data_IF_519106177051
#
_entry.id   IF_519106177051
#
_cell.length_a   1.000
_cell.length_b   1.000
_cell.length_c   1.000
_cell.angle_alpha   90.00
_cell.angle_beta   90.00
_cell.angle_gamma   90.00
#
_symmetry.space_group_name_H-M   'P 1'
#
loop_
_entity.id
_entity.type
_entity.pdbx_description
1 polymer ?
#
# COMPACT_ATOMS: atom_id res chain seq x y z
N UNK A 1 -23.58 -9.18 12.01
CA UNK A 1 -22.49 -9.84 11.89
C UNK A 1 -22.46 -9.48 9.94
N UNK A 2 -21.41 -9.75 9.16
CA UNK A 2 -21.74 -9.45 7.36
C UNK A 2 -23.00 -9.46 7.31
N UNK A 3 -23.55 -10.46 7.32
CA UNK A 3 -25.08 -10.82 6.69
C UNK A 3 -26.39 -10.42 7.17
N UNK A 4 -25.60 -9.18 7.75
CA UNK A 4 -26.83 -8.08 8.72
C UNK A 4 -26.88 -6.80 7.93
N UNK A 5 -25.77 -6.76 7.28
CA UNK A 5 -25.67 -5.40 6.85
C UNK A 5 -25.89 -5.04 5.32
N UNK A 6 -26.85 -4.51 4.93
CA UNK A 6 -27.18 -4.05 3.13
C UNK A 6 -26.08 -3.92 2.50
N UNK A 7 -24.85 -4.00 2.15
CA UNK A 7 -23.75 -3.41 1.39
C UNK A 7 -24.42 -3.50 -0.08
N UNK A 8 -24.35 -2.11 -0.95
CA UNK A 8 -24.60 -1.70 -2.07
C UNK A 8 -23.23 -1.22 -2.99
N UNK A 9 -22.42 -0.94 -1.99
CA UNK A 9 -20.66 -0.42 -2.86
C UNK A 9 -19.53 -1.04 -1.87
N UNK A 10 -18.76 -0.87 -3.08
CA UNK A 10 -17.27 -1.42 -2.70
C UNK A 10 -16.36 -0.63 -3.16
N UNK A 11 -15.83 -0.18 -1.59
CA UNK A 11 -14.42 0.80 -1.98
C UNK A 11 -13.04 -0.28 -2.01
N UNK A 12 -12.43 0.40 -3.16
CA UNK A 12 -11.40 -0.12 -3.27
C UNK A 12 -9.78 0.18 -2.85
N UNK A 13 -8.89 0.32 -2.15
CA UNK A 13 -7.42 0.99 -2.44
C UNK A 13 -6.93 0.27 -3.85
N UNK A 14 -5.78 0.73 -4.23
CA UNK A 14 -5.51 0.41 -5.40
C UNK A 14 -4.04 0.04 -5.62
N UNK A 15 -3.01 0.65 -4.64
CA UNK A 15 -1.65 -0.19 -4.43
C UNK A 15 -2.06 -1.70 -3.03
N UNK A 16 -1.24 -2.86 -3.61
CA UNK A 16 -1.44 -3.97 -3.20
C UNK A 16 -2.59 -4.64 -2.46
N UNK A 17 -3.50 -3.89 -3.37
CA UNK A 17 -5.01 -4.25 -2.79
C UNK A 17 -5.40 -4.43 -4.26
N UNK A 18 -5.64 -3.93 -5.90
CA UNK A 18 -5.99 -4.21 -6.95
C UNK A 18 -4.89 -4.74 -7.98
N UNK A 19 -3.32 -4.21 -7.74
CA UNK A 19 -1.97 -4.47 -8.03
C UNK A 19 -0.95 -4.40 -7.44
N UNK A 20 0.15 -4.82 -7.66
CA UNK A 20 1.51 -4.96 -7.22
C UNK A 20 2.78 -3.89 -8.47
N UNK A 21 3.35 -3.61 -7.52
CA UNK A 21 4.39 -3.22 -8.11
C UNK A 21 5.21 -4.45 -8.65
N UNK A 22 5.73 -4.15 -10.01
CA UNK A 22 7.19 -5.04 -10.90
C UNK A 22 8.11 -5.02 -9.72
N UNK A 23 8.82 -6.39 -10.37
CA UNK A 23 10.00 -6.81 -9.46
C UNK A 23 11.06 -5.62 -9.55
N UNK A 24 11.92 -6.03 -8.44
CA UNK A 24 12.65 -4.72 -8.22
C UNK A 24 13.98 -4.51 -8.74
N UNK A 25 14.06 -5.21 -9.90
CA UNK A 25 15.21 -5.07 -11.28
C UNK A 25 14.22 -4.11 -11.75
N UNK A 26 12.97 -4.48 -12.33
CA UNK A 26 12.92 -3.43 -13.35
C UNK A 26 12.40 -2.23 -12.63
N UNK A 27 12.03 -1.84 -11.22
CA UNK A 27 11.75 -0.46 -10.51
C UNK A 27 12.99 -0.61 -10.62
N UNK A 28 13.74 -0.61 -10.34
CA UNK A 28 15.17 0.14 -10.19
C UNK A 28 15.73 0.94 -11.45
N UNK A 29 15.79 0.05 -12.71
CA UNK A 29 15.78 0.98 -14.07
C UNK A 29 14.92 1.72 -14.34
N UNK A 30 13.05 1.81 -13.76
CA UNK A 30 12.49 2.65 -14.20
C UNK A 30 12.50 3.74 -13.22
N UNK A 31 13.47 3.86 -12.11
CA UNK A 31 13.79 4.80 -10.95
C UNK A 31 14.89 5.65 -11.82
N UNK A 32 16.21 4.76 -12.08
CA UNK A 32 17.20 5.42 -12.71
C UNK A 32 16.80 6.29 -14.06
N UNK A 33 15.78 5.66 -14.70
CA UNK A 33 14.98 6.48 -16.18
C UNK A 33 14.78 7.76 -15.47
N UNK A 34 13.87 7.34 -14.63
CA UNK A 34 12.91 9.24 -14.20
C UNK A 34 14.01 10.39 -13.50
N UNK A 35 15.35 9.21 -13.02
CA UNK A 35 16.43 10.12 -12.24
C UNK A 35 16.75 11.19 -12.99
N UNK A 36 17.28 10.18 -14.29
CA UNK A 36 17.99 10.92 -15.38
C UNK A 36 17.28 11.97 -16.18
N UNK A 37 15.65 11.91 -16.37
CA UNK A 37 15.16 13.11 -17.07
C UNK A 37 14.92 13.98 -15.98
N UNK A 38 15.32 13.85 -14.78
CA UNK A 38 15.00 14.99 -13.74
C UNK A 38 16.51 15.91 -13.44
N UNK A 39 17.44 15.22 -13.92
CA UNK A 39 19.04 16.05 -14.42
C UNK A 39 18.38 16.49 -15.65
N UNK A 40 18.26 16.12 -16.35
CA UNK A 40 18.49 16.61 -17.80
C UNK A 40 17.39 18.01 -17.68
N UNK A 41 16.39 18.26 -16.83
CA UNK A 41 15.39 18.98 -16.94
C UNK A 41 15.93 20.24 -16.11
N UNK A 42 16.71 19.59 -14.67
CA UNK A 42 17.58 20.31 -13.64
C UNK A 42 18.67 21.05 -14.66
N UNK A 43 19.36 20.72 -15.37
CA UNK A 43 20.52 21.48 -15.87
C UNK A 43 20.17 21.97 -17.41
N UNK A 44 19.11 21.83 -17.62
CA UNK A 44 18.43 22.95 -18.99
C UNK A 44 17.94 24.61 -18.09
N UNK A 45 17.43 24.21 -17.04
CA UNK A 45 16.69 25.13 -16.04
C UNK A 45 18.29 26.19 -15.47
N UNK A 46 19.33 25.33 -15.22
CA UNK A 46 20.49 25.78 -14.26
C UNK A 46 21.85 25.85 -15.23
N UNK A 47 22.88 26.73 -14.69
CA UNK A 47 24.12 26.60 -15.46
C UNK A 47 25.12 26.32 -14.52
N UNK A 48 25.00 25.76 -13.16
CA UNK A 48 25.51 25.73 -11.98
C UNK A 48 26.30 25.01 -12.02
N UNK A 49 28.10 25.34 -12.13
CA UNK A 49 28.88 24.74 -12.53
C UNK A 49 28.92 23.19 -11.30
N UNK A 50 28.42 23.48 -10.23
CA UNK A 50 28.77 22.42 -8.84
C UNK A 50 27.98 21.32 -9.65
N UNK A 51 26.74 21.31 -9.96
CA UNK A 51 25.74 20.18 -10.85
C UNK A 51 26.03 19.93 -12.23
N UNK A 52 26.57 20.57 -12.83
CA UNK A 52 27.04 20.49 -13.93
C UNK A 52 28.38 19.53 -14.18
N UNK A 53 29.05 19.30 -12.60
CA UNK A 53 30.22 18.34 -12.43
C UNK A 53 30.27 17.11 -12.31
N UNK A 54 28.67 17.02 -11.35
CA UNK A 54 28.64 15.81 -10.72
C UNK A 54 28.05 14.63 -11.71
N UNK A 55 28.62 13.54 -11.24
CA UNK A 55 28.16 12.14 -12.46
C UNK A 55 26.34 12.43 -12.23
N UNK A 56 25.83 12.08 -13.41
CA UNK A 56 24.13 12.25 -13.58
C UNK A 56 23.48 11.18 -12.88
N UNK A 57 23.77 9.78 -12.71
CA UNK A 57 23.55 9.03 -11.64
C UNK A 57 23.05 9.47 -10.02
N UNK A 58 23.97 10.41 -9.41
CA UNK A 58 24.54 10.47 -8.29
C UNK A 58 23.42 11.53 -8.04
N UNK A 59 23.35 12.75 -8.99
CA UNK A 59 22.67 13.76 -8.72
C UNK A 59 21.15 13.63 -8.84
N UNK A 60 20.98 12.75 -10.28
CA UNK A 60 19.53 12.07 -10.28
C UNK A 60 19.29 11.27 -8.76
N UNK A 61 19.63 10.27 -7.94
CA UNK A 61 19.59 9.96 -6.54
C UNK A 61 19.50 11.02 -5.65
N UNK A 62 20.15 12.53 -5.59
CA UNK A 62 19.94 13.35 -5.14
C UNK A 62 19.03 13.88 -4.59
N UNK A 63 18.58 14.00 -6.09
CA UNK A 63 17.26 14.87 -6.59
C UNK A 63 16.09 13.76 -5.93
N UNK A 64 15.82 13.22 -6.08
CA UNK A 64 14.78 11.99 -5.82
C UNK A 64 14.90 12.11 -4.17
N UNK A 65 15.81 11.81 -3.71
CA UNK A 65 16.13 11.56 -2.23
C UNK A 65 15.73 12.91 -1.31
N UNK A 66 15.65 14.18 -1.81
CA UNK A 66 15.45 15.33 -1.75
C UNK A 66 14.01 15.16 -1.49
N UNK A 67 13.77 15.44 -2.53
CA UNK A 67 11.54 15.81 -2.89
C UNK A 67 11.45 14.79 -2.32
N UNK A 68 11.37 13.63 -1.98
CA UNK A 68 11.03 12.36 -1.09
C UNK A 68 11.27 12.81 -0.11
N UNK A 69 12.08 13.19 0.94
CA UNK A 69 12.57 13.74 2.02
C UNK A 69 11.44 14.66 2.39
N UNK A 70 11.55 15.84 1.61
CA UNK A 70 10.79 16.72 1.91
C UNK A 70 9.00 16.84 1.76
N UNK A 71 8.91 16.31 0.98
CA UNK A 71 7.37 15.50 0.92
C UNK A 71 6.57 14.81 1.96
N UNK A 72 7.67 13.78 2.65
CA UNK A 72 7.43 12.90 4.15
C UNK A 72 7.62 14.04 4.84
N UNK A 73 8.34 15.28 4.87
CA UNK A 73 7.81 16.10 6.05
C UNK A 73 7.03 16.50 6.48
N UNK A 74 6.41 17.67 4.67
CA UNK A 74 5.55 18.11 4.53
C UNK A 74 3.71 17.32 5.47
N UNK A 75 4.22 16.36 5.13
CA UNK A 75 3.06 15.30 5.43
C UNK A 75 2.97 14.87 6.49
N UNK A 76 4.22 15.21 7.45
CA UNK A 76 4.22 14.39 9.07
C UNK A 76 3.48 15.84 9.35
N UNK A 77 3.33 17.49 9.11
CA UNK A 77 3.53 18.69 9.61
C UNK A 77 1.99 18.75 9.42
N UNK A 78 1.24 18.02 8.56
CA UNK A 78 -0.33 17.91 8.96
C UNK A 78 -0.64 16.89 8.33
N UNK A 79 -1.21 16.17 9.42
CA UNK A 79 -1.49 14.25 9.23
C UNK A 79 -3.06 14.58 8.88
N UNK A 80 -3.14 13.49 7.54
CA UNK A 80 -4.41 13.60 7.21
C UNK A 80 -4.61 13.87 5.93
N UNK A 81 -3.96 15.17 5.83
CA UNK A 81 -3.71 16.02 4.21
C UNK A 81 -2.56 15.88 3.39
N UNK A 82 -3.00 15.96 2.18
CA UNK A 82 -1.52 16.06 1.18
C UNK A 82 -0.81 17.11 1.19
N UNK A 83 0.39 17.20 1.36
CA UNK A 83 1.41 18.90 0.84
C UNK A 83 0.91 18.86 -0.70
N UNK A 84 1.20 20.50 -1.32
CA UNK A 84 1.91 20.49 -2.15
C UNK A 84 2.65 19.89 -2.33
N UNK A 85 2.72 18.97 -3.57
CA UNK A 85 4.12 18.03 -4.11
C UNK A 85 4.97 19.15 -5.06
N UNK A 86 4.03 20.00 -5.72
CA UNK A 86 5.20 20.88 -6.44
C UNK A 86 5.90 21.55 -5.70
N UNK A 87 5.21 22.30 -4.31
CA UNK A 87 5.96 23.59 -3.67
C UNK A 87 7.02 22.41 -2.86
N UNK A 88 6.76 21.40 -2.28
CA UNK A 88 7.55 20.91 -1.39
C UNK A 88 8.78 20.29 -2.29
N UNK A 89 8.77 20.01 -3.91
CA UNK A 89 9.36 20.13 -4.75
C UNK A 89 10.38 21.15 -4.53
N UNK A 90 9.93 21.95 -4.78
CA UNK A 90 10.34 23.60 -4.70
C UNK A 90 11.47 23.82 -3.40
N UNK A 91 10.70 23.51 -2.33
CA UNK A 91 11.69 23.22 -0.70
C UNK A 91 12.94 22.53 -1.01
N UNK A 92 12.67 21.30 -1.67
CA UNK A 92 13.62 20.50 -1.95
C UNK A 92 15.01 21.25 -3.08
N UNK A 93 14.18 21.63 -4.06
CA UNK A 93 15.24 22.31 -4.83
C UNK A 93 16.26 23.26 -4.20
N UNK A 94 15.49 24.29 -3.47
CA UNK A 94 16.30 25.17 -2.52
C UNK A 94 16.83 24.82 -1.72
N UNK A 95 16.26 23.82 -0.84
CA UNK A 95 17.76 22.86 0.25
C UNK A 95 19.05 22.30 -0.26
N UNK A 96 18.96 22.13 -2.02
CA UNK A 96 20.14 21.60 -1.92
C UNK A 96 20.81 23.00 -2.88
N UNK A 97 20.54 24.47 -2.87
CA UNK A 97 21.12 24.96 -3.20
C UNK A 97 20.90 25.86 -4.54
N UNK A 98 19.88 25.45 -4.79
CA UNK A 98 19.25 26.08 -6.02
C UNK A 98 18.16 27.51 -6.03
N UNK A 99 18.28 28.38 -5.52
CA UNK A 99 17.86 29.28 -4.90
C UNK A 99 17.02 30.17 -5.87
N UNK A 100 16.90 29.73 -7.03
CA UNK A 100 16.26 30.48 -8.30
C UNK A 100 15.19 29.27 -8.17
N UNK A 101 14.74 28.26 -7.62
CA UNK A 101 13.71 27.12 -8.12
C UNK A 101 12.44 28.23 -7.81
N UNK A 102 11.65 27.79 -8.70
CA UNK A 102 10.23 28.08 -8.81
C UNK A 102 9.15 27.28 -8.70
N UNK A 103 8.14 27.85 -8.66
CA UNK A 103 6.78 26.63 -8.84
C UNK A 103 6.94 25.78 -10.62
N UNK A 104 7.38 26.13 -11.52
CA UNK A 104 7.64 26.11 -12.64
C UNK A 104 8.87 24.75 -12.91
N UNK A 105 9.52 25.33 -12.12
CA UNK A 105 10.69 23.96 -12.18
C UNK A 105 10.22 23.10 -11.35
N UNK A 106 9.68 23.30 -10.32
CA UNK A 106 9.27 21.87 -9.35
C UNK A 106 8.21 21.32 -9.86
N UNK A 107 7.46 21.78 -10.91
CA UNK A 107 6.15 21.21 -11.67
C UNK A 107 7.38 20.01 -12.23
N UNK A 108 7.73 20.42 -13.07
CA UNK A 108 8.49 19.69 -14.09
C UNK A 108 9.28 18.52 -13.65
N UNK A 109 10.40 18.87 -12.14
CA UNK A 109 11.24 18.23 -11.70
C UNK A 109 10.13 16.85 -11.04
N UNK A 110 9.29 17.57 -10.63
CA UNK A 110 8.15 16.77 -10.01
C UNK A 110 7.73 15.55 -10.85
N UNK A 111 7.06 15.91 -11.85
CA UNK A 111 6.67 15.09 -13.32
C UNK A 111 7.73 14.27 -13.92
N UNK A 112 8.93 14.84 -13.50
CA UNK A 112 10.29 13.96 -14.55
C UNK A 112 10.56 13.26 -13.51
N UNK A 113 10.16 12.90 -12.02
CA UNK A 113 10.59 12.09 -10.75
C UNK A 113 9.44 11.08 -10.91
N UNK A 114 8.49 11.20 -11.60
CA UNK A 114 6.95 10.40 -11.29
C UNK A 114 7.60 9.20 -12.56
N UNK A 115 7.18 7.90 -11.72
CA UNK A 115 6.91 6.49 -12.58
C UNK A 115 6.01 6.26 -12.81
N UNK A 116 5.53 6.02 -14.17
CA UNK A 116 4.22 6.01 -14.76
C UNK A 116 3.78 4.75 -14.22
N UNK A 117 2.60 4.38 -14.12
CA UNK A 117 1.87 3.03 -13.61
C UNK A 117 1.89 2.20 -14.72
N UNK A 118 1.70 2.09 -16.19
CA UNK A 118 1.40 1.23 -16.97
C UNK A 118 3.13 0.65 -16.92
N UNK A 119 4.12 1.24 -16.76
CA UNK A 119 5.13 0.69 -16.70
C UNK A 119 5.89 -0.16 -15.19
N UNK A 120 5.59 0.06 -14.44
CA UNK A 120 5.65 -0.10 -12.78
C UNK A 120 4.63 -0.85 -12.16
N UNK A 121 3.15 -0.91 -12.38
CA UNK A 121 2.42 -1.94 -12.16
C UNK A 121 1.67 -3.23 -12.97
N UNK A 122 1.28 -4.20 -11.69
CA UNK A 122 0.94 -5.38 -12.59
C UNK A 122 -0.18 -5.47 -11.67
N UNK A 123 -1.33 -5.72 -12.02
CA UNK A 123 -2.57 -6.33 -11.70
C UNK A 123 -2.44 -7.83 -11.07
N UNK A 124 -3.39 -7.85 -9.99
CA UNK A 124 -3.29 -9.10 -9.85
C UNK A 124 -4.24 -10.08 -10.62
N UNK A 125 -4.21 -10.76 -10.74
CA UNK A 125 -4.70 -12.10 -11.61
C UNK A 125 -6.04 -12.44 -11.41
N UNK A 126 -6.46 -11.88 -10.36
CA UNK A 126 -8.03 -12.09 -10.00
C UNK A 126 -8.66 -11.03 -10.13
N UNK A 127 -7.96 -9.93 -10.13
CA UNK A 127 -8.57 -8.36 -10.32
C UNK A 127 -9.15 -8.08 -10.98
N UNK A 128 -9.62 -8.30 -12.42
CA UNK A 128 -10.67 -7.75 -13.29
C UNK A 128 -11.50 -8.72 -13.44
N UNK A 129 -11.21 -10.00 -13.05
CA UNK A 129 -12.68 -10.91 -13.46
C UNK A 129 -13.60 -10.86 -11.87
N UNK A 130 -13.06 -10.63 -10.83
CA UNK A 130 -13.64 -10.00 -9.55
C UNK A 130 -14.41 -8.74 -9.73
N UNK A 131 -13.85 -7.66 -10.09
CA UNK A 131 -14.47 -6.62 -10.52
C UNK A 131 -15.94 -6.44 -11.18
N UNK A 132 -15.12 -7.25 -12.50
CA UNK A 132 -16.46 -7.91 -13.29
C UNK A 132 -17.86 -8.52 -12.54
N UNK A 133 -17.61 -9.74 -12.05
CA UNK A 133 -17.87 -10.50 -11.32
C UNK A 133 -19.10 -9.23 -10.07
N UNK A 134 -18.58 -8.68 -9.55
CA UNK A 134 -19.02 -8.00 -8.64
C UNK A 134 -20.36 -6.73 -9.23
N UNK A 135 -19.71 -6.25 -9.92
CA UNK A 135 -20.59 -5.54 -11.18
C UNK A 135 -21.90 -5.93 -11.51
N UNK A 136 -21.56 -7.26 -12.37
CA UNK A 136 -22.85 -8.12 -12.68
C UNK A 136 -23.82 -8.53 -11.39
N UNK A 137 -22.96 -8.35 -10.37
CA UNK A 137 -24.32 -8.99 -9.01
C UNK A 137 -24.60 -7.36 -8.52
N UNK A 138 -24.46 -6.53 -9.35
CA UNK A 138 -25.16 -5.12 -8.92
C UNK A 138 -24.28 -4.12 -7.77
N UNK A 139 -23.31 -4.54 -7.36
CA UNK A 139 -22.83 -3.81 -6.91
C UNK A 139 -22.30 -2.51 -7.18
N UNK A 140 -22.28 -0.90 -6.80
CA UNK A 140 -21.29 0.12 -7.23
C UNK A 140 -19.80 -0.23 -6.73
N UNK A 141 -19.15 -0.03 -7.61
CA UNK A 141 -17.74 -0.07 -7.33
C UNK A 141 -16.84 1.14 -7.32
N UNK A 142 -16.25 1.61 -6.31
CA UNK A 142 -15.66 2.89 -5.93
C UNK A 142 -13.64 2.82 -5.56
N UNK A 143 -13.64 3.36 -5.90
CA UNK A 143 -12.22 3.51 -5.22
C UNK A 143 -11.59 5.01 -4.33
N UNK A 144 -11.32 4.68 -3.56
CA UNK A 144 -10.32 5.79 -2.31
C UNK A 144 -8.84 5.24 -2.16
N UNK A 145 -8.19 5.91 -2.73
CA UNK A 145 -6.54 5.63 -2.56
C UNK A 145 -5.63 6.69 -2.28
N UNK A 146 -4.66 6.32 -1.78
CA UNK A 146 -3.75 7.54 -1.99
C UNK A 146 -2.42 7.61 -2.21
N UNK A 147 -2.47 8.69 -3.34
CA UNK A 147 -1.42 8.70 -4.07
C UNK A 147 -0.92 10.05 -4.41
N UNK A 148 0.35 9.87 -4.53
CA UNK A 148 1.34 11.44 -4.85
C UNK A 148 0.80 12.04 -5.81
N UNK A 149 0.68 11.62 -7.17
CA UNK A 149 -0.31 12.03 -8.32
C UNK A 149 -1.83 11.86 -8.73
N UNK A 150 -2.67 12.95 -9.17
CA UNK A 150 -3.58 12.68 -9.70
C UNK A 150 -3.97 13.33 -10.95
N UNK A 151 -5.35 13.94 -11.49
CA UNK A 151 -5.57 14.66 -12.63
C UNK A 151 -5.34 14.08 -13.83
N UNK A 152 -5.42 14.30 -15.02
CA UNK A 152 -4.83 14.39 -15.96
C UNK A 152 -4.04 12.79 -16.50
N UNK A 153 -2.80 12.98 -15.45
CA UNK A 153 -1.72 12.23 -15.63
C UNK A 153 -2.02 10.86 -15.08
N UNK A 154 -2.76 10.83 -14.19
CA UNK A 154 -3.41 9.83 -13.88
C UNK A 154 -4.40 8.99 -14.57
N UNK A 155 -5.63 9.75 -14.99
CA UNK A 155 -6.54 9.07 -15.66
C UNK A 155 -5.43 8.63 -16.98
N UNK A 156 -4.64 9.01 -17.60
CA UNK A 156 -4.22 8.30 -18.97
C UNK A 156 -3.29 6.84 -18.07
N UNK A 157 -2.88 7.62 -17.30
CA UNK A 157 -2.01 6.15 -16.79
C UNK A 157 -3.13 4.77 -16.38
N UNK A 158 -4.62 5.31 -16.06
CA UNK A 158 -5.74 4.24 -15.62
C UNK A 158 -6.12 3.77 -16.97
N UNK A 159 -6.12 4.72 -18.17
CA UNK A 159 -6.84 4.39 -19.41
C UNK A 159 -5.88 2.73 -19.30
N UNK A 160 -4.94 2.41 -19.44
CA UNK A 160 -3.96 1.30 -20.21
C UNK A 160 -4.52 -0.11 -19.01
N UNK A 161 -4.87 0.31 -17.88
CA UNK A 161 -5.09 -1.04 -17.10
C UNK A 161 -6.18 -1.56 -17.10
N UNK A 162 -7.37 -1.23 -17.70
CA UNK A 162 -8.86 -1.70 -17.71
C UNK A 162 -9.28 -1.49 -16.85
N UNK A 163 -8.56 -0.63 -15.41
CA UNK A 163 -9.66 -0.21 -14.46
C UNK A 163 -10.87 0.51 -14.88
N UNK A 164 -10.51 1.69 -15.55
CA UNK A 164 -11.61 2.77 -16.00
C UNK A 164 -13.04 1.63 -16.56
N UNK A 165 -12.93 0.70 -16.83
CA UNK A 165 -13.98 -0.36 -17.50
C UNK A 165 -15.03 0.08 -16.02
N UNK A 166 -14.61 -0.68 -14.73
CA UNK A 166 -15.22 -0.64 -13.56
C UNK A 166 -15.57 0.45 -12.91
N UNK A 167 -14.51 1.27 -12.98
CA UNK A 167 -14.49 2.93 -12.46
C UNK A 167 -14.46 4.01 -12.76
N UNK A 168 -15.71 4.69 -12.73
CA UNK A 168 -15.17 6.52 -13.24
C UNK A 168 -14.34 7.06 -12.55
N UNK A 169 -13.61 7.44 -13.21
CA UNK A 169 -12.33 8.67 -12.92
C UNK A 169 -13.28 9.22 -11.82
N UNK A 170 -13.88 10.58 -12.33
CA UNK A 170 -14.50 11.41 -11.51
C UNK A 170 -15.47 11.13 -9.97
N UNK A 171 -15.07 9.84 -9.94
CA UNK A 171 -15.79 9.41 -8.39
C UNK A 171 -14.85 8.84 -7.90
N UNK A 172 -13.79 8.41 -8.41
CA UNK A 172 -12.59 8.50 -7.55
C UNK A 172 -11.77 9.01 -6.30
N UNK A 173 -11.88 8.50 -5.08
CA UNK A 173 -11.62 9.92 -4.53
C UNK A 173 -9.46 9.44 -4.01
N UNK A 174 -9.26 10.43 -5.00
CA UNK A 174 -7.76 10.26 -4.69
C UNK A 174 -6.90 11.60 -4.26
N UNK A 175 -6.41 11.11 -3.27
CA UNK A 175 -5.89 12.02 -1.98
C UNK A 175 -5.11 12.56 -2.84
N UNK A 176 -4.57 13.03 -3.70
CA UNK A 176 -3.68 13.95 -4.48
C UNK A 176 -4.31 15.10 -4.92
N UNK A 177 -5.93 14.67 -5.72
CA UNK A 177 -6.98 15.79 -6.29
C UNK A 177 -7.76 16.23 -5.20
N UNK A 178 -7.91 15.61 -3.82
CA UNK A 178 -9.12 15.78 -2.93
C UNK A 178 -8.41 16.92 -1.60
N UNK A 179 -6.85 16.61 -1.78
CA UNK A 179 -6.20 17.39 -0.80
C UNK A 179 -6.06 16.93 0.61
N UNK A 180 -6.65 15.26 0.59
CA UNK A 180 -6.92 14.35 1.78
C UNK A 180 -6.69 13.50 1.66
N UNK A 181 -6.06 12.30 2.83
CA UNK A 181 -5.50 11.53 2.82
C UNK A 181 -5.95 10.37 3.39
N UNK A 182 -6.50 8.80 3.42
CA UNK A 182 -6.55 7.73 4.28
C UNK A 182 -5.82 7.71 5.45
N UNK A 183 -6.03 7.96 7.02
CA UNK A 183 -7.27 7.49 7.52
C UNK A 183 -8.50 8.43 7.58
N UNK A 184 -8.32 9.67 7.49
CA UNK A 184 -8.81 10.93 7.34
C UNK A 184 -10.53 10.64 6.84
N UNK A 185 -11.39 10.25 7.53
CA UNK A 185 -12.93 10.35 6.84
C UNK A 185 -13.37 11.00 6.01
N UNK A 186 -12.94 12.27 5.35
CA UNK A 186 -12.87 13.22 4.11
C UNK A 186 -12.95 12.44 3.16
N UNK A 187 -12.09 12.17 3.01
CA UNK A 187 -11.74 10.67 1.74
C UNK A 187 -12.59 9.88 0.98
N UNK A 188 -12.80 9.33 2.04
CA UNK A 188 -14.01 7.71 1.96
C UNK A 188 -15.39 8.34 1.80
N UNK A 189 -15.53 10.05 2.62
CA UNK A 189 -16.90 10.93 2.28
C UNK A 189 -16.89 11.30 0.90
N UNK A 190 -15.76 11.31 0.32
CA UNK A 190 -15.49 12.00 -0.80
C UNK A 190 -16.23 11.20 -2.17
N UNK A 191 -15.57 9.20 -1.72
CA UNK A 191 -16.29 8.92 -2.92
C UNK A 191 -17.66 8.49 -2.49
N UNK A 192 -17.79 8.14 -1.69
CA UNK A 192 -19.43 8.02 -1.45
C UNK A 192 -20.38 8.64 -1.25
N UNK A 193 -20.06 10.26 -1.01
CA UNK A 193 -20.92 10.95 -1.56
C UNK A 193 -20.99 10.98 -2.93
N UNK A 194 -20.06 11.37 -4.04
CA UNK A 194 -20.07 10.84 -5.69
C UNK A 194 -20.55 9.87 -5.80
N UNK A 195 -20.73 8.80 -5.06
CA UNK A 195 -21.25 7.22 -5.56
C UNK A 195 -22.70 7.49 -5.01
N UNK A 196 -23.34 8.33 -4.58
CA UNK A 196 -24.87 8.52 -3.43
C UNK A 196 -25.16 7.39 -2.54
N UNK A 197 -23.86 6.89 -2.00
CA UNK A 197 -23.98 5.66 -0.73
C UNK A 197 -23.93 6.12 0.61
N UNK A 198 -24.44 5.54 1.21
CA UNK A 198 -23.82 5.75 2.93
C UNK A 198 -22.84 4.75 3.53
N UNK A 199 -22.05 5.18 4.31
CA UNK A 199 -21.54 4.58 4.90
C UNK A 199 -21.71 3.10 5.46
N UNK A 200 -22.76 3.28 5.69
CA UNK A 200 -23.46 1.96 6.39
C UNK A 200 -23.34 0.88 5.41
N UNK A 201 -23.71 1.48 3.96
CA UNK A 201 -23.75 0.81 3.20
C UNK A 201 -22.61 -0.13 2.20
N UNK A 202 -21.78 0.77 2.56
CA UNK A 202 -20.28 0.56 1.81
C UNK A 202 -19.66 -0.45 2.28
N UNK A 203 -18.60 -1.39 2.00
CA UNK A 203 -17.37 -2.39 2.17
C UNK A 203 -16.29 -1.21 1.58
N UNK A 204 -15.07 -1.48 2.66
CA UNK A 204 -13.99 -0.68 1.96
C UNK A 204 -12.34 -2.06 2.01
N UNK A 205 -12.27 -2.16 0.89
CA UNK A 205 -11.44 -3.53 1.12
C UNK A 205 -9.84 -2.83 0.31
N UNK A 206 -8.95 -3.00 1.53
CA UNK A 206 -7.69 -2.42 1.33
C UNK A 206 -6.26 -3.09 2.25
N UNK A 207 -5.09 -3.03 1.93
CA UNK A 207 -3.86 -3.36 2.34
C UNK A 207 -3.56 -3.01 3.49
N UNK A 208 -4.07 -1.85 3.96
CA UNK A 208 -3.42 -0.83 5.52
C UNK A 208 -4.18 -1.05 6.62
N UNK A 209 -3.58 -1.64 7.82
CA UNK A 209 -4.54 -1.47 8.54
C UNK A 209 -5.09 -0.27 9.00
N UNK A 210 -3.99 0.92 8.89
CA UNK A 210 -3.65 2.28 9.48
C UNK A 210 -4.68 3.36 8.50
N UNK A 211 -4.63 2.84 6.77
CA UNK A 211 -4.81 4.03 6.20
C UNK A 211 -6.31 3.19 5.88
N UNK A 212 -6.72 2.27 5.72
CA UNK A 212 -8.13 1.45 5.19
C UNK A 212 -8.85 1.02 6.23
N UNK A 213 -8.19 -0.31 7.07
CA UNK A 213 -9.47 -0.76 8.00
C UNK A 213 -9.65 0.61 9.46
N UNK A 214 -8.32 1.01 9.47
CA UNK A 214 -9.14 2.35 10.56
C UNK A 214 -9.95 3.63 10.11
N UNK A 215 -9.38 3.95 8.79
CA UNK A 215 -10.13 4.99 8.16
C UNK A 215 -12.01 4.70 7.59
N UNK A 216 -12.13 3.48 7.51
CA UNK A 216 -13.36 2.61 7.28
C UNK A 216 -14.08 2.47 8.82
N UNK A 217 -13.59 1.85 9.81
CA UNK A 217 -14.39 1.90 11.19
C UNK A 217 -14.21 3.24 11.75
N UNK A 218 -13.67 4.32 11.20
CA UNK A 218 -14.42 5.31 11.92
C UNK A 218 -15.54 6.10 11.45
N UNK A 219 -16.33 5.58 10.42
CA UNK A 219 -16.78 5.70 9.16
C UNK A 219 -18.61 4.97 9.62
N UNK A 220 -18.06 3.59 10.65
CA UNK A 220 -18.72 2.14 10.18
C UNK A 220 -18.87 1.37 8.97
N UNK A 221 -17.99 1.65 8.09
CA UNK A 221 -17.94 0.92 6.84
C UNK A 221 -17.31 -0.47 7.09
N UNK A 222 -18.17 -1.33 6.82
CA UNK A 222 -17.37 -2.56 6.52
C UNK A 222 -16.02 -2.53 6.07
N UNK A 223 -14.93 -3.36 7.12
CA UNK A 223 -13.92 -3.11 6.48
C UNK A 223 -12.83 -4.86 6.69
N UNK A 224 -12.66 -4.98 4.75
CA UNK A 224 -11.80 -6.19 4.36
C UNK A 224 -10.90 -5.63 4.60
N UNK A 225 -9.51 -6.61 4.98
CA UNK A 225 -8.50 -6.30 4.95
C UNK A 225 -7.79 -7.36 4.09
N UNK A 226 -7.11 -7.01 3.22
CA UNK A 226 -6.78 -7.95 2.03
C UNK A 226 -4.47 -7.74 2.27
N UNK A 227 -4.28 -8.28 3.04
CA UNK A 227 -2.72 -8.15 3.49
C UNK A 227 -1.99 -8.57 2.11
N UNK A 228 -0.75 -7.52 2.55
CA UNK A 228 0.17 -8.10 1.48
C UNK A 228 0.56 -9.30 1.35
N UNK A 229 0.74 -9.81 0.29
CA UNK A 229 1.71 -11.16 0.38
C UNK A 229 3.00 -11.73 1.13
N UNK A 230 3.84 -10.78 1.24
CA UNK A 230 4.99 -10.56 1.35
C UNK A 230 4.90 -10.58 3.14
N UNK A 231 4.02 -9.64 3.55
CA UNK A 231 3.64 -9.96 4.87
C UNK A 231 3.51 -11.38 5.92
N UNK A 232 1.77 -11.79 5.03
CA UNK A 232 1.33 -12.69 5.27
C UNK A 232 2.53 -13.75 5.74
N UNK A 233 3.66 -14.44 4.15
CA UNK A 233 4.72 -15.21 4.14
C UNK A 233 5.77 -14.91 5.50
N UNK A 234 6.43 -13.60 5.87
CA UNK A 234 6.85 -13.30 6.88
C UNK A 234 6.14 -13.33 8.50
N UNK A 235 5.13 -13.72 8.69
CA UNK A 235 4.05 -13.47 9.60
C UNK A 235 4.25 -16.09 9.57
N UNK A 236 4.15 -15.97 8.37
CA UNK A 236 4.04 -17.58 8.56
C UNK A 236 4.83 -18.02 8.90
N UNK A 237 6.36 -17.45 8.47
CA UNK A 237 7.96 -17.83 8.87
C UNK A 237 8.14 -17.68 10.56
N UNK A 238 7.49 -16.52 10.88
CA UNK A 238 7.56 -16.16 12.28
C UNK A 238 7.27 -17.30 13.62
N UNK A 239 5.67 -17.32 12.96
CA UNK A 239 5.04 -18.35 13.62
C UNK A 239 5.20 -19.69 13.66
N UNK A 240 6.00 -20.51 12.43
CA UNK A 240 6.79 -21.65 12.08
C UNK A 240 7.70 -21.50 13.25
N UNK A 241 8.84 -20.55 13.31
CA UNK A 241 10.00 -20.36 14.20
C UNK A 241 9.14 -20.66 15.55
N UNK A 242 8.57 -19.68 16.25
CA UNK A 242 7.73 -20.26 17.60
C UNK A 242 7.49 -21.19 17.81
N UNK A 243 6.37 -21.91 17.01
CA UNK A 243 6.45 -23.35 16.92
C UNK A 243 6.97 -23.99 17.17
N UNK A 244 8.35 -24.33 16.30
CA UNK A 244 9.31 -25.03 16.26
C UNK A 244 10.42 -25.08 18.17
N UNK A 245 9.99 -23.48 18.02
CA UNK A 245 10.82 -23.36 19.47
C UNK A 245 10.26 -23.96 20.41
N UNK A 246 9.07 -24.03 20.43
CA UNK A 246 7.97 -24.38 21.69
C UNK A 246 8.57 -25.79 21.77
N UNK A 247 8.38 -26.55 20.46
CA UNK A 247 8.09 -27.90 20.51
C UNK A 247 9.59 -28.18 21.00
N UNK A 248 11.01 -27.90 20.55
CA UNK A 248 12.16 -27.89 20.89
C UNK A 248 12.07 -28.03 22.56
N UNK A 249 11.41 -27.11 23.54
CA UNK A 249 11.26 -27.04 24.56
C UNK A 249 10.79 -28.04 25.26
N UNK A 250 9.74 -28.55 24.83
CA UNK A 250 8.83 -30.00 24.99
C UNK A 250 9.70 -31.22 24.67
N UNK A 251 10.39 -31.15 23.95
CA UNK A 251 11.27 -32.27 23.55
C UNK A 251 12.35 -32.33 24.41
N UNK A 252 13.14 -31.37 25.21
CA UNK A 252 14.43 -31.20 25.85
C UNK A 252 13.62 -31.16 27.47
N UNK A 253 12.68 -30.85 27.88
CA UNK A 253 11.54 -31.27 29.23
C UNK A 253 11.10 -32.65 28.84
N UNK A 254 10.78 -33.11 28.06
CA UNK A 254 10.48 -34.84 27.91
C UNK A 254 11.93 -35.94 27.68
N UNK A 255 12.91 -35.64 27.07
CA UNK A 255 14.06 -36.16 27.00
C UNK A 255 14.54 -36.02 28.53
N UNK A 256 14.76 -35.04 29.16
CA UNK A 256 14.91 -34.69 30.85
C UNK A 256 13.90 -35.82 31.62
N UNK A 257 13.32 -36.26 31.46
CA UNK A 257 12.29 -37.23 32.01
C UNK A 257 12.64 -39.06 31.45
N UNK A 258 13.00 -38.75 29.82
CA UNK A 258 13.41 -40.60 29.25
C UNK A 258 14.44 -40.60 29.03
N UNK A 259 15.63 -41.15 30.09
CA UNK A 259 16.56 -41.40 29.34
C UNK A 259 17.15 -42.85 28.76
N UNK A 260 16.78 -42.49 27.62
CA UNK A 260 16.86 -44.35 26.73
C UNK A 260 16.85 -43.47 25.40
N UNK A 261 18.19 -44.11 24.94
CA UNK A 261 18.40 -43.74 23.49
C UNK A 261 17.46 -43.63 22.42
N UNK A 262 17.56 -42.50 21.88
CA UNK A 262 16.96 -42.54 20.44
C UNK A 262 17.82 -42.32 19.49
N UNK A 263 17.77 -43.24 18.37
CA UNK A 263 18.28 -43.55 16.74
C UNK A 263 18.44 -42.09 15.65
N UNK A 264 19.28 -41.68 15.49
CA UNK A 264 19.30 -40.57 14.50
C UNK A 264 18.75 -40.92 13.00
N UNK A 265 18.10 -42.05 12.96
CA UNK A 265 16.80 -42.20 11.84
C UNK A 265 15.54 -41.60 12.12
N UNK A 266 15.55 -41.62 13.44
CA UNK A 266 14.46 -40.45 13.99
C UNK A 266 13.96 -39.40 14.11
N UNK A 267 15.12 -39.05 13.88
CA UNK A 267 15.41 -37.52 14.02
C UNK A 267 15.18 -36.94 12.40
N UNK A 268 15.52 -38.11 11.43
CA UNK A 268 15.46 -37.30 10.02
C UNK A 268 13.71 -37.28 9.54
N UNK A 269 13.02 -38.38 10.17
CA UNK A 269 11.78 -38.47 9.81
C UNK A 269 10.87 -37.39 10.28
N UNK A 270 10.90 -36.61 11.68
CA UNK A 270 10.89 -35.27 12.22
C UNK A 270 10.55 -34.53 10.95
N UNK A 271 11.84 -34.31 10.18
CA UNK A 271 12.02 -33.01 9.51
C UNK A 271 11.05 -32.70 8.02
N UNK A 272 10.34 -33.73 7.49
CA UNK A 272 9.42 -33.86 6.51
C UNK A 272 7.77 -33.74 6.89
N UNK A 273 7.96 -33.44 7.83
CA UNK A 273 6.08 -33.28 8.51
C UNK A 273 5.84 -32.14 8.00
N UNK A 274 3.96 -32.44 7.86
CA UNK A 274 3.37 -31.29 7.03
C UNK A 274 3.73 -29.94 7.73
N UNK A 275 2.89 -29.15 7.12
CA UNK A 275 2.59 -27.69 8.13
C UNK A 275 2.17 -27.60 8.68
N UNK A 276 2.33 -27.37 9.79
CA UNK A 276 0.74 -27.53 11.04
C UNK A 276 -0.10 -26.62 11.27
N UNK A 277 -1.09 -27.06 11.12
CA UNK A 277 -2.33 -26.80 10.84
C UNK A 277 -2.77 -26.10 12.36
N UNK A 278 -2.14 -24.57 11.71
CA UNK A 278 -2.50 -23.18 13.11
C UNK A 278 -2.41 -22.05 12.98
N UNK A 279 -1.56 -22.20 11.96
CA UNK A 279 -1.69 -20.25 10.92
C UNK A 279 -2.88 -19.66 10.78
N UNK A 280 -3.24 -18.87 11.89
CA UNK A 280 -4.65 -18.32 11.61
C UNK A 280 -4.37 -16.46 11.22
N UNK A 281 -5.44 -16.16 10.89
CA UNK A 281 -5.41 -14.62 10.30
C UNK A 281 -5.33 -13.77 11.76
N UNK A 282 -5.99 -14.58 13.15
CA UNK A 282 -5.83 -13.94 13.98
C UNK A 282 -4.41 -13.82 14.57
N UNK A 283 -3.61 -14.66 14.30
CA UNK A 283 -2.05 -14.36 14.48
C UNK A 283 -1.55 -13.67 13.31
N UNK A 284 -1.97 -13.57 12.27
CA UNK A 284 -1.49 -12.98 10.94
C UNK A 284 -1.66 -11.40 11.91
N UNK A 285 -2.85 -10.87 12.13
CA UNK A 285 -3.08 -9.80 12.77
C UNK A 285 -2.40 -9.47 13.99
N UNK A 286 -2.44 -9.96 15.06
CA UNK A 286 -1.55 -10.01 15.91
C UNK A 286 0.22 -9.39 16.02
N UNK A 287 0.38 -10.56 14.82
CA UNK A 287 1.76 -10.51 14.63
C UNK A 287 2.12 -8.92 13.80
N UNK A 288 1.26 -8.54 13.32
CA UNK A 288 1.42 -6.87 12.13
C UNK A 288 0.99 -5.87 13.22
N UNK A 289 0.24 -5.83 14.38
CA UNK A 289 0.36 -4.88 15.27
C UNK A 289 1.17 -4.88 16.34
N UNK A 290 2.04 -5.85 17.03
CA UNK A 290 3.43 -6.37 17.92
C UNK A 290 4.20 -5.53 16.51
N UNK A 291 4.50 -6.08 15.81
CA UNK A 291 5.43 -4.48 14.67
C UNK A 291 5.23 -3.58 14.45
N UNK A 292 3.81 -3.48 14.40
CA UNK A 292 3.36 -1.73 13.51
C UNK A 292 2.97 -1.09 15.06
N UNK A 293 2.78 -1.25 16.27
CA UNK A 293 2.40 -1.43 16.99
C UNK A 293 2.45 0.45 17.82
N UNK A 294 3.70 0.45 17.73
CA UNK A 294 4.22 2.23 17.84
C UNK A 294 3.61 3.16 17.21
N UNK A 295 3.15 2.55 15.90
CA UNK A 295 2.69 3.37 14.88
C UNK A 295 1.61 3.81 14.98
N UNK A 296 0.86 2.86 15.50
CA UNK A 296 -0.68 2.44 15.70
C UNK A 296 -1.40 3.56 16.93
N UNK A 297 -0.45 3.91 17.74
CA UNK A 297 -0.35 4.27 19.15
C UNK A 297 -0.59 5.90 19.04
N UNK A 298 -2.09 6.51 19.76
CA UNK A 298 -2.99 6.81 20.51
C UNK A 298 -4.22 6.69 19.98
N UNK A 299 -4.66 5.61 19.25
CA UNK A 299 -5.91 5.55 18.84
C UNK A 299 -7.04 4.48 19.69
N UNK A 300 -7.85 5.10 20.30
CA UNK A 300 -8.98 4.25 20.71
C UNK A 300 -9.93 3.20 20.09
N UNK A 301 -10.09 3.10 18.88
CA UNK A 301 -10.59 2.46 18.40
C UNK A 301 -10.34 1.28 18.01
N UNK A 302 -10.79 0.29 17.70
CA UNK A 302 -10.60 -0.94 17.68
C UNK A 302 -10.40 -1.33 16.17
N UNK A 303 -9.27 -1.55 15.56
CA UNK A 303 -8.53 -1.69 14.13
C UNK A 303 -8.58 -2.97 13.79
N UNK A 304 -9.51 -4.23 14.25
CA UNK A 304 -9.28 -5.12 14.09
C UNK A 304 -10.61 -5.38 12.72
N UNK A 305 -10.31 -6.18 11.74
CA UNK A 305 -10.79 -5.83 10.32
C UNK A 305 -12.34 -7.12 10.83
N UNK A 306 -13.41 -6.64 9.80
CA UNK A 306 -14.64 -7.13 9.93
C UNK A 306 -14.23 -8.64 9.06
N UNK A 307 -13.59 -8.70 8.40
CA UNK A 307 -12.88 -9.60 7.24
C UNK A 307 -11.51 -9.32 6.53
N UNK A 308 -11.24 -10.76 6.56
CA UNK A 308 -9.85 -10.63 6.32
C UNK A 308 -9.55 -11.94 4.83
N UNK A 309 -8.76 -11.36 4.14
CA UNK A 309 -9.20 -11.83 2.47
C UNK A 309 -7.69 -12.51 2.11
N UNK A 310 -7.35 -13.41 1.37
CA UNK A 310 -6.19 -13.47 1.02
C UNK A 310 -6.10 -13.26 -0.66
N UNK A 311 -7.38 -13.61 -1.55
CA UNK A 311 -7.52 -13.08 -2.92
C UNK A 311 -8.43 -12.43 -3.08
N UNK A 312 -8.16 -11.24 -4.03
CA UNK A 312 -9.60 -10.25 -4.18
C UNK A 312 -11.03 -11.14 -4.88
N UNK A 313 -11.05 -12.64 -5.32
CA UNK A 313 -12.30 -13.56 -5.63
C UNK A 313 -12.40 -14.09 -4.17
N UNK A 314 -12.20 -13.90 -3.19
CA UNK A 314 -12.86 -14.53 -1.80
C UNK A 314 -13.89 -13.54 -2.05
N UNK A 315 -14.06 -12.51 -1.94
CA UNK A 315 -15.15 -11.13 -1.93
C UNK A 315 -16.05 -11.86 -2.60
N UNK A 316 -16.31 -12.96 -3.79
CA UNK A 316 -17.45 -13.39 -4.81
C UNK A 316 -17.94 -14.23 -3.47
N UNK A 317 -17.77 -15.20 -2.19
CA UNK A 317 -18.14 -15.70 -1.28
C UNK A 317 -18.71 -15.09 -0.40
N UNK A 318 -18.51 -13.40 -0.18
CA UNK A 318 -19.46 -12.85 0.59
C UNK A 318 -20.19 -11.88 -0.16
N UNK A 319 -20.16 -11.48 -0.84
CA UNK A 319 -20.72 -10.55 -2.05
C UNK A 319 -21.61 -11.57 -3.41
#
# INVERSE_FOLDING_TARGET
>A
MIKDRHIRCILFDLGSTLWTTVDRAKWLSLEETSNLIAVETLLSFTNDREFSSMEAHTLGMLLRKAVEKQIRFGARQNPGYEPDFVLTTVEALQKLGISRANRSLGEDIYEALRIRIPNSRVLFDDTLSTLAALKQRGYVLGVVTNRHYGGRPFYEDLQTTGLLDYFAYEQMAISADVGVRKPNPDIFMHALNRLSVQPEEAAMVGDSLKADILGAKMLNILSIWKPKASLRSEAKVAWMSSYIAARGHQMHSNVAQMSGEMDDAELAEASEGEIPTGFTDDYLLAYVLNRDGQKLQPIQIDIKPDLIIENLKDLLAVF
#
